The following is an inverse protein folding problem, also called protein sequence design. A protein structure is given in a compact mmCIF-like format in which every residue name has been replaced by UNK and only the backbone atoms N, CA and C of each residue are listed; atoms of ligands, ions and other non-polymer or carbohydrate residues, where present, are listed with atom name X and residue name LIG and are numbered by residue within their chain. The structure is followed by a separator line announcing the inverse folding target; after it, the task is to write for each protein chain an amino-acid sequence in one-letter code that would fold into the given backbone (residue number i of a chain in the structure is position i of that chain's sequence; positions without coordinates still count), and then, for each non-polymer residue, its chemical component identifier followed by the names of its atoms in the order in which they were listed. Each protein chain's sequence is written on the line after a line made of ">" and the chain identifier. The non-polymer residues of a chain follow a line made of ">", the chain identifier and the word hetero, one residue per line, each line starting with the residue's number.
data_IF_071428214525
#
_entry.id   IF_071428214525
#
_cell.length_a   1.000
_cell.length_b   1.000
_cell.length_c   1.000
_cell.angle_alpha   90.00
_cell.angle_beta   90.00
_cell.angle_gamma   90.00
#
_symmetry.space_group_name_H-M   'P 1'
#
loop_
_entity.id
_entity.type
_entity.pdbx_description
1 polymer ?
#
# COMPACT_ATOMS: atom_id res chain seq x y z
N UNK A 1 60.92 34.79 -17.74
CA UNK A 1 60.60 35.52 -18.20
C UNK A 1 59.00 35.27 -19.17
N UNK A 2 57.88 34.35 -18.90
CA UNK A 2 57.02 34.55 -17.50
C UNK A 2 56.50 33.61 -17.88
N UNK A 3 56.47 32.64 -16.93
CA UNK A 3 55.73 31.57 -15.48
C UNK A 3 53.75 31.55 -16.30
N UNK A 4 53.71 29.86 -16.30
CA UNK A 4 52.47 29.43 -16.56
C UNK A 4 51.57 29.53 -15.38
N UNK A 5 50.47 30.84 -15.41
CA UNK A 5 49.74 30.86 -14.55
C UNK A 5 48.42 30.06 -14.59
N UNK A 6 48.51 28.76 -13.63
CA UNK A 6 46.84 28.24 -13.58
C UNK A 6 45.55 29.22 -12.84
N UNK A 7 44.60 29.05 -13.36
CA UNK A 7 43.60 29.75 -13.19
C UNK A 7 42.55 29.00 -12.67
N UNK A 8 42.46 29.09 -11.50
CA UNK A 8 41.19 28.22 -10.51
C UNK A 8 40.23 29.08 -10.88
N UNK A 9 39.00 28.50 -11.77
CA UNK A 9 38.36 29.06 -12.22
C UNK A 9 36.81 28.56 -11.48
N UNK A 10 36.94 28.87 -9.90
CA UNK A 10 35.20 29.03 -9.08
C UNK A 10 34.19 29.28 -9.81
N UNK A 11 33.76 28.79 -10.86
CA UNK A 11 32.34 29.10 -10.98
C UNK A 11 31.65 27.94 -10.41
N UNK A 12 30.71 28.92 -9.93
CA UNK A 12 29.76 28.27 -8.83
C UNK A 12 28.35 27.07 -10.29
N UNK A 13 28.96 26.14 -10.27
CA UNK A 13 28.19 25.52 -11.14
C UNK A 13 27.44 24.92 -10.36
N UNK A 14 26.19 25.41 -10.73
CA UNK A 14 25.10 24.26 -10.13
C UNK A 14 24.90 23.52 -10.65
N UNK A 15 25.14 22.21 -10.31
CA UNK A 15 25.48 21.22 -10.64
C UNK A 15 23.30 20.76 -10.21
N UNK A 16 22.86 21.31 -11.47
CA UNK A 16 21.58 20.29 -11.56
C UNK A 16 21.69 18.80 -11.75
N UNK A 17 21.49 18.39 -10.49
CA UNK A 17 21.62 17.38 -10.02
C UNK A 17 20.30 17.51 -10.06
N UNK A 18 19.19 17.25 -11.44
CA UNK A 18 17.79 16.96 -11.13
C UNK A 18 17.73 15.30 -10.88
N UNK A 19 17.27 15.07 -9.21
CA UNK A 19 16.68 13.95 -8.94
C UNK A 19 16.08 13.56 -10.02
N UNK A 20 16.58 12.57 -10.84
CA UNK A 20 15.51 11.47 -11.43
C UNK A 20 15.45 10.80 -9.90
N UNK A 21 14.20 11.75 -9.67
CA UNK A 21 13.41 10.92 -8.53
C UNK A 21 13.11 9.29 -8.76
N UNK A 22 13.79 8.69 -8.80
CA UNK A 22 13.24 7.41 -8.13
C UNK A 22 11.91 8.22 -6.75
N UNK A 23 10.89 7.62 -7.25
CA UNK A 23 9.79 8.21 -6.12
C UNK A 23 10.04 7.61 -5.00
N UNK A 24 9.93 7.96 -4.18
CA UNK A 24 11.07 7.97 -2.70
C UNK A 24 9.72 6.80 -2.02
N UNK A 25 9.96 5.38 -1.66
CA UNK A 25 9.79 4.49 -1.34
C UNK A 25 8.23 4.50 -0.90
N UNK A 26 6.87 4.44 -0.82
CA UNK A 26 5.79 4.56 -0.11
C UNK A 26 6.16 4.37 1.33
N UNK A 27 5.99 4.79 2.37
CA UNK A 27 6.33 4.96 3.90
C UNK A 27 5.85 3.55 4.31
N UNK A 28 5.00 3.01 4.02
CA UNK A 28 4.06 1.74 4.38
C UNK A 28 4.65 0.29 3.32
N UNK A 29 5.66 0.80 2.51
CA UNK A 29 6.15 -0.44 1.66
C UNK A 29 6.13 -1.13 2.27
N UNK A 30 7.08 -1.59 3.78
CA UNK A 30 7.34 -2.76 4.48
C UNK A 30 5.87 -2.61 5.44
N UNK A 31 5.65 -3.88 5.41
CA UNK A 31 4.31 -4.21 6.68
C UNK A 31 4.75 -4.02 7.91
N UNK A 32 6.07 -4.16 7.88
CA UNK A 32 6.63 -3.30 9.40
C UNK A 32 6.10 -2.06 9.70
N UNK A 33 6.10 -1.33 8.83
CA UNK A 33 5.98 -0.05 8.71
C UNK A 33 4.73 0.36 8.51
N UNK A 34 3.62 -0.11 8.45
CA UNK A 34 2.24 0.60 8.37
C UNK A 34 1.54 1.11 10.01
N UNK A 35 0.85 1.88 8.93
CA UNK A 35 -0.02 2.34 10.46
C UNK A 35 -1.07 1.39 10.78
N UNK A 36 -1.21 0.47 11.81
CA UNK A 36 -2.41 0.03 12.76
C UNK A 36 -3.52 0.47 13.29
N UNK A 37 -4.39 0.24 12.47
CA UNK A 37 -5.69 1.23 12.76
C UNK A 37 -6.74 0.15 13.74
N UNK A 38 -7.30 0.51 14.53
CA UNK A 38 -8.18 0.16 15.25
C UNK A 38 -9.60 0.45 14.96
N UNK A 39 -9.86 -0.82 14.62
CA UNK A 39 -11.07 -1.32 13.58
C UNK A 39 -11.91 -2.07 15.37
N UNK A 40 -13.00 -0.57 15.52
CA UNK A 40 -14.09 -1.12 16.50
C UNK A 40 -15.13 -2.34 15.60
N UNK A 41 -15.77 -2.97 17.10
CA UNK A 41 -16.64 -3.70 16.43
C UNK A 41 -17.92 -3.56 17.10
N UNK A 42 -19.16 -2.92 16.45
CA UNK A 42 -19.70 -2.70 14.99
C UNK A 42 -18.66 -1.33 14.73
N UNK A 43 -17.97 -1.12 13.36
CA UNK A 43 -17.51 0.28 13.31
C UNK A 43 -16.41 0.13 12.13
N UNK A 44 -16.14 1.39 11.53
CA UNK A 44 -15.58 1.73 9.90
C UNK A 44 -14.30 2.01 10.18
N UNK A 45 -13.61 1.96 9.34
CA UNK A 45 -11.93 2.85 9.57
C UNK A 45 -12.02 2.81 7.88
N UNK A 46 -11.29 4.60 7.63
CA UNK A 46 -11.17 5.14 5.94
C UNK A 46 -9.99 5.06 6.36
N UNK A 47 -8.90 4.41 5.18
CA UNK A 47 -7.86 4.75 5.03
C UNK A 47 -7.46 5.30 3.68
N UNK A 48 -6.70 6.49 3.19
CA UNK A 48 -6.03 6.97 2.25
C UNK A 48 -5.24 7.25 1.59
N UNK A 49 -4.70 6.40 0.99
CA UNK A 49 -3.26 6.44 0.39
C UNK A 49 -2.66 6.38 -0.86
N UNK A 50 -1.48 6.29 -1.80
CA UNK A 50 -0.68 5.79 -2.74
C UNK A 50 0.04 4.26 -2.81
N UNK A 51 0.04 3.88 -3.52
CA UNK A 51 0.82 2.74 -3.66
C UNK A 51 1.91 2.80 -4.69
N UNK A 52 2.30 4.29 -5.08
CA UNK A 52 2.90 4.69 -6.48
C UNK A 52 4.43 4.36 -6.16
N UNK A 53 5.44 3.45 -6.38
CA UNK A 53 6.51 2.84 -6.32
C UNK A 53 6.20 2.08 -4.96
N UNK A 54 5.47 1.13 -4.87
CA UNK A 54 5.29 0.08 -4.05
C UNK A 54 6.85 -1.06 -4.63
N UNK A 55 7.15 -1.74 -3.63
CA UNK A 55 7.77 -2.72 -3.73
C UNK A 55 7.58 -4.34 -3.28
N UNK A 56 8.30 -5.34 -3.54
CA UNK A 56 8.07 -6.73 -3.07
C UNK A 56 9.40 -7.01 -2.25
N UNK A 57 9.75 -6.26 -0.93
CA UNK A 57 10.67 -6.31 -0.17
C UNK A 57 10.40 -7.39 0.98
N UNK A 58 9.13 -7.30 1.42
CA UNK A 58 8.37 -8.19 2.48
C UNK A 58 8.63 -9.79 2.31
N UNK A 59 8.67 -10.16 0.40
CA UNK A 59 8.69 -11.50 0.39
C UNK A 59 7.17 -11.65 0.13
N UNK A 60 6.47 -10.96 -0.26
CA UNK A 60 5.21 -11.05 -0.49
C UNK A 60 5.00 -12.00 -2.33
N UNK A 61 6.11 -11.66 -2.76
CA UNK A 61 5.62 -12.04 -4.16
C UNK A 61 5.86 -10.98 -5.39
N UNK A 62 5.23 -10.16 -4.78
CA UNK A 62 4.26 -9.11 -5.78
C UNK A 62 4.47 -7.92 -4.96
N UNK A 63 4.82 -6.30 -5.79
CA UNK A 63 4.52 -5.26 -5.77
C UNK A 63 3.61 -4.80 -4.43
N UNK A 64 3.79 -4.05 -3.53
CA UNK A 64 2.72 -3.77 -2.61
C UNK A 64 3.20 -2.65 -1.94
N UNK A 65 1.87 -2.02 -1.18
CA UNK A 65 1.66 -1.32 0.17
C UNK A 65 0.85 -1.77 1.21
N UNK A 66 1.05 -1.40 2.24
CA UNK A 66 0.32 -2.45 3.44
C UNK A 66 -0.45 -1.77 3.92
N UNK A 67 -1.44 -1.92 4.41
CA UNK A 67 -2.49 -1.41 5.32
C UNK A 67 -2.79 -2.55 6.32
N UNK A 68 -3.11 -2.06 7.99
CA UNK A 68 -3.36 -2.98 8.90
C UNK A 68 -4.37 -2.47 9.86
N UNK A 69 -4.95 -3.10 10.50
CA UNK A 69 -5.97 -2.97 11.53
C UNK A 69 -6.01 -4.06 12.48
N UNK A 70 -6.73 -3.69 13.97
CA UNK A 70 -6.56 -4.42 14.69
C UNK A 70 -8.24 -4.61 15.41
N UNK A 71 -8.86 -6.26 15.83
CA UNK A 71 -9.32 -5.71 16.40
C UNK A 71 -9.98 -6.54 17.72
N UNK A 72 -10.42 -6.14 18.80
CA UNK A 72 -10.54 -6.76 20.00
C UNK A 72 -11.90 -7.69 20.20
N UNK A 73 -12.31 -8.32 19.43
CA UNK A 73 -13.83 -9.24 19.32
C UNK A 73 -13.82 -10.06 18.45
N UNK A 74 -14.15 -11.08 18.13
CA UNK A 74 -14.64 -11.44 17.16
C UNK A 74 -15.49 -11.26 16.21
N UNK A 75 -15.37 -10.96 14.78
CA UNK A 75 -16.14 -9.97 13.60
C UNK A 75 -15.80 -10.47 12.22
N UNK A 76 -16.72 -10.50 11.48
CA UNK A 76 -17.02 -10.60 10.16
C UNK A 76 -16.05 -9.27 9.56
N UNK A 77 -15.44 -8.78 8.77
CA UNK A 77 -14.71 -7.73 8.11
C UNK A 77 -15.23 -7.94 6.51
N UNK A 78 -15.53 -6.28 5.55
CA UNK A 78 -15.55 -6.19 4.66
C UNK A 78 -14.14 -5.21 4.68
N UNK A 79 -13.84 -5.84 3.63
CA UNK A 79 -12.49 -4.47 2.77
C UNK A 79 -13.09 -3.77 1.61
N UNK A 80 -13.14 -2.78 1.57
CA UNK A 80 -13.96 -2.25 -0.10
C UNK A 80 -12.74 -1.10 -0.76
N UNK A 81 -12.99 -1.37 -1.82
CA UNK A 81 -12.24 -0.28 -2.27
C UNK A 81 -13.32 1.45 -2.96
N UNK A 82 -14.28 1.60 -1.67
CA UNK A 82 -15.29 2.65 -2.31
C UNK A 82 -14.52 4.06 -2.21
N UNK A 83 -14.51 4.74 -3.01
CA UNK A 83 -14.11 5.93 -3.25
C UNK A 83 -12.06 6.20 -4.46
N UNK A 84 -11.95 4.40 -4.49
CA UNK A 84 -10.96 4.74 -5.35
C UNK A 84 -10.82 5.46 -6.51
N UNK A 85 -9.98 5.97 -7.00
CA UNK A 85 -10.22 6.48 -8.72
C UNK A 85 -7.88 6.36 -8.47
N UNK A 86 -7.55 5.61 -9.90
CA UNK A 86 -8.51 4.64 -10.51
C UNK A 86 -9.46 3.68 -9.80
N UNK A 87 -10.46 3.03 -10.39
CA UNK A 87 -11.31 1.84 -9.76
C UNK A 87 -10.19 0.93 -9.83
N UNK A 88 -10.23 -0.07 -8.76
CA UNK A 88 -9.62 -1.62 -8.66
C UNK A 88 -10.89 -2.53 -9.16
N UNK A 89 -10.81 -2.44 -10.74
CA UNK A 89 -11.63 -3.60 -11.36
C UNK A 89 -10.35 -4.52 -11.72
N UNK A 90 -11.42 -5.75 -12.25
CA UNK A 90 -10.63 -6.63 -12.70
C UNK A 90 -9.19 -7.66 -12.78
N UNK A 91 -9.21 -8.26 -11.85
CA UNK A 91 -8.24 -8.81 -11.38
C UNK A 91 -7.18 -9.14 -10.66
N UNK A 92 -6.86 -7.18 -10.57
CA UNK A 92 -5.24 -7.12 -10.35
C UNK A 92 -5.16 -6.66 -8.43
N UNK A 93 -5.64 -7.76 -7.75
CA UNK A 93 -5.85 -7.49 -6.55
C UNK A 93 -5.49 -8.43 -5.72
N UNK A 94 -5.48 -8.43 -3.93
CA UNK A 94 -5.12 -9.48 -2.99
C UNK A 94 -6.11 -10.08 -2.54
N UNK A 95 -6.68 -10.99 -2.70
CA UNK A 95 -8.02 -11.47 -1.61
C UNK A 95 -7.28 -12.13 -0.69
N UNK A 96 -6.38 -11.51 0.07
CA UNK A 96 -5.81 -12.22 1.75
C UNK A 96 -5.56 -11.14 2.32
N UNK A 97 -5.48 -11.55 3.38
CA UNK A 97 -5.35 -10.59 4.57
C UNK A 97 -4.28 -11.71 5.47
N UNK A 98 -3.33 -10.91 6.08
CA UNK A 98 -2.16 -11.64 5.96
C UNK A 98 -1.93 -11.60 8.41
N UNK A 99 -1.88 -12.27 9.14
CA UNK A 99 -1.74 -12.08 10.61
C UNK A 99 -0.60 -11.87 11.00
N UNK A 100 0.62 -11.91 10.01
CA UNK A 100 2.23 -11.76 10.15
C UNK A 100 2.83 -11.08 9.56
N UNK A 101 3.69 -10.28 9.98
CA UNK A 101 4.80 -9.70 8.98
C UNK A 101 6.32 -9.78 9.12
N UNK A 102 6.86 -10.69 8.65
CA UNK A 102 6.34 -11.12 6.73
C UNK A 102 5.56 -11.72 6.88
N UNK A 103 4.96 -11.92 5.47
CA UNK A 103 3.68 -12.53 4.97
C UNK A 103 3.43 -13.59 4.76
N UNK A 104 3.16 -14.65 5.98
CA UNK A 104 3.68 -16.30 5.79
C UNK A 104 2.14 -16.67 6.42
N UNK A 105 1.15 -15.92 7.20
CA UNK A 105 0.44 -17.10 7.74
C UNK A 105 -0.83 -15.79 6.97
N UNK A 106 -1.91 -16.80 5.92
CA UNK A 106 -2.84 -16.16 5.07
C UNK A 106 -4.32 -16.83 5.59
N UNK A 107 -5.03 -15.70 5.67
CA UNK A 107 -6.04 -15.69 5.62
C UNK A 107 -7.19 -15.17 4.51
N UNK A 108 -7.96 -16.05 4.04
CA UNK A 108 -8.54 -16.22 2.77
C UNK A 108 -10.14 -15.35 2.97
N UNK A 109 -10.37 -14.80 1.78
CA UNK A 109 -11.66 -13.95 1.69
C UNK A 109 -12.72 -15.44 1.70
N UNK A 110 -13.96 -14.73 2.05
CA UNK A 110 -15.05 -15.88 1.83
C UNK A 110 -15.38 -16.32 0.42
N UNK A 111 -14.47 -15.75 -0.66
CA UNK A 111 -14.57 -16.34 -2.01
C UNK A 111 -15.44 -15.40 -2.54
N UNK A 112 -16.41 -14.64 -2.26
CA UNK A 112 -16.93 -13.51 -2.77
C UNK A 112 -16.16 -12.34 -2.96
N UNK A 113 -16.18 -11.60 -4.12
CA UNK A 113 -15.96 -10.21 -4.79
C UNK A 113 -16.95 -10.08 -4.98
N UNK A 114 -17.27 -8.97 -4.31
CA UNK A 114 -18.35 -7.98 -5.39
C UNK A 114 -18.11 -6.73 -5.41
N UNK A 115 -19.20 -5.81 -6.69
CA UNK A 115 -19.02 -4.71 -6.61
C UNK A 115 -20.21 -3.74 -6.35
N UNK A 116 -20.00 -4.01 -4.54
CA UNK A 116 -21.50 -2.87 -4.08
C UNK A 116 -20.95 -1.69 -3.76
N UNK A 117 -19.56 -1.43 -4.29
CA UNK A 117 -19.49 0.28 -3.87
C UNK A 117 -20.29 0.97 -4.94
N UNK A 118 -21.29 2.35 -4.81
CA UNK A 118 -21.76 3.00 -5.60
C UNK A 118 -20.84 3.15 -6.71
N UNK A 119 -19.44 3.22 -6.69
CA UNK A 119 -18.65 4.00 -8.15
C UNK A 119 -18.00 1.98 -8.38
N UNK A 120 -18.59 0.93 -7.92
CA UNK A 120 -18.03 -0.48 -8.87
C UNK A 120 -17.16 -0.52 -7.98
N UNK A 121 -16.15 0.05 -7.59
CA UNK A 121 -15.19 -0.51 -7.23
C UNK A 121 -14.92 -2.06 -6.45
N UNK A 122 -14.07 -2.67 -6.01
CA UNK A 122 -13.99 -4.06 -5.28
C UNK A 122 -14.64 -3.66 -4.02
N UNK A 123 -15.19 -4.83 -3.99
CA UNK A 123 -15.55 -5.31 -2.18
C UNK A 123 -15.19 -6.65 -2.06
N UNK A 124 -14.49 -6.75 -0.45
CA UNK A 124 -14.08 -8.20 -0.15
C UNK A 124 -14.52 -8.69 1.11
N UNK A 125 -14.93 -9.59 1.58
CA UNK A 125 -15.94 -10.20 2.55
C UNK A 125 -14.64 -11.38 3.41
N UNK A 126 -14.46 -11.19 4.82
CA UNK A 126 -13.79 -12.19 5.64
C UNK A 126 -14.53 -12.22 6.43
N UNK A 127 -14.96 -13.67 7.13
CA UNK A 127 -15.68 -14.03 8.14
C UNK A 127 -15.30 -14.83 8.81
N UNK A 128 -15.78 -14.36 10.44
CA UNK A 128 -15.15 -14.95 11.42
C UNK A 128 -13.88 -14.84 11.65
N UNK A 129 -13.27 -13.73 11.27
CA UNK A 129 -11.69 -13.13 11.98
C UNK A 129 -11.94 -13.05 13.74
N UNK A 130 -10.64 -14.08 13.97
CA UNK A 130 -10.68 -13.82 16.22
C UNK A 130 -9.87 -12.15 16.46
N UNK A 131 -9.97 -11.96 17.70
CA UNK A 131 -8.83 -10.90 17.82
C UNK A 131 -7.54 -10.76 17.60
N UNK A 132 -7.09 -9.88 16.73
CA UNK A 132 -5.89 -9.45 16.25
C UNK A 132 -5.77 -8.65 15.23
N UNK A 133 -4.63 -9.02 15.12
CA UNK A 133 -3.67 -7.23 14.20
C UNK A 133 -4.12 -8.53 12.80
N UNK A 134 -4.24 -7.77 11.35
CA UNK A 134 -4.50 -8.31 10.23
C UNK A 134 -3.53 -6.99 9.14
N UNK A 135 -2.94 -7.47 8.27
CA UNK A 135 -2.73 -7.27 7.16
C UNK A 135 -3.08 -7.31 5.87
N UNK A 136 -3.23 -5.75 4.84
CA UNK A 136 -3.88 -5.98 3.71
C UNK A 136 -2.62 -5.54 2.60
N UNK A 137 -2.16 -6.49 1.65
CA UNK A 137 -1.03 -5.79 0.41
C UNK A 137 -2.59 -4.93 -0.24
N UNK A 138 -1.81 -3.47 -0.65
CA UNK A 138 -2.65 -2.66 -1.80
C UNK A 138 -1.52 -3.24 -2.92
N UNK A 139 -2.05 -4.12 -3.90
CA UNK A 139 -0.96 -3.98 -5.01
C UNK A 139 -1.08 -2.94 -5.29
N UNK A 140 0.37 -2.95 -5.94
CA UNK A 140 1.27 -1.39 -6.44
C UNK A 140 1.54 -1.84 -8.00
N UNK A 141 0.76 -2.52 -8.50
CA UNK A 141 1.42 -3.07 -10.17
C UNK A 141 0.04 -2.80 -11.00
N UNK A 142 0.36 -3.10 -12.30
CA UNK A 142 -1.00 -2.99 -13.56
C UNK A 142 -1.36 -2.12 -13.38
N UNK A 143 -2.73 -2.19 -13.74
CA UNK A 143 -3.44 -0.72 -13.93
C UNK A 143 -3.77 0.24 -12.68
N UNK A 144 -3.50 -0.62 -11.07
CA UNK A 144 -3.54 -0.12 -10.20
C UNK A 144 -3.00 0.69 -9.58
N UNK A 145 -1.59 1.11 -9.68
CA UNK A 145 -0.81 2.07 -9.38
C UNK A 145 -1.56 3.41 -9.48
N UNK A 146 -1.66 4.04 -7.83
CA UNK A 146 -1.58 5.58 -7.62
C UNK A 146 -2.51 5.74 -6.43
N UNK A 147 -2.95 6.41 -6.52
CA UNK A 147 -3.94 6.95 -4.82
C UNK A 147 -5.21 5.56 -4.80
N UNK A 148 -5.83 5.38 -3.65
CA UNK A 148 -6.24 4.83 -3.07
C UNK A 148 -7.29 4.76 -1.91
N UNK A 149 -8.73 4.35 -1.53
CA UNK A 149 -9.49 4.47 -0.36
C UNK A 149 -9.62 3.42 -0.23
N UNK A 150 -9.28 2.82 1.19
CA UNK A 150 -10.06 1.53 1.66
C UNK A 150 -10.73 1.64 2.68
N UNK A 151 -11.88 1.11 3.42
CA UNK A 151 -13.30 1.16 4.33
C UNK A 151 -13.34 0.02 4.74
#
# INVERSE_FOLDING_TARGET
>A
MRTHSALLLLTAGALYLAPDRAAAQPANDLCTNTTIQALSVPGTVTVTGDNTGGLDNDGLGWEAVWEAFTLTSCADVTVDFCGSDPAYVEGDWFMLLYRDCPPLTEFWNNGQEQWTCPDQNLTMYFDGLDPGTYYYPVYAGGGNVGPYTIN
#
